data_IF_833180461488
#
_entry.id   IF_833180461488
#
_cell.length_a   1.000
_cell.length_b   1.000
_cell.length_c   1.000
_cell.angle_alpha   90.00
_cell.angle_beta   90.00
_cell.angle_gamma   90.00
#
_symmetry.space_group_name_H-M   'P 1'
#
loop_
_entity.id
_entity.type
_entity.pdbx_description
1 polymer ?
#
# COMPACT_ATOMS: atom_id res chain seq x y z
N UNK A 1 -6.87 22.30 2.47
CA UNK A 1 -7.25 21.30 1.96
C UNK A 1 -7.02 21.68 -0.13
N UNK A 2 -6.59 20.36 -0.84
CA UNK A 2 -6.20 20.53 -2.05
C UNK A 2 -7.59 20.52 -3.17
N UNK A 3 -7.61 21.71 -3.63
CA UNK A 3 -9.01 21.73 -4.78
C UNK A 3 -8.82 21.05 -6.01
N UNK A 4 -10.10 21.09 -6.41
CA UNK A 4 -9.99 19.31 -7.08
C UNK A 4 -10.67 19.71 -8.18
N UNK A 5 -10.19 19.52 -9.77
CA UNK A 5 -10.88 19.52 -10.67
C UNK A 5 -11.95 17.96 -10.74
N UNK A 6 -12.84 17.83 -11.02
CA UNK A 6 -13.71 16.88 -10.89
C UNK A 6 -14.17 16.73 -12.51
N UNK A 7 -13.61 15.44 -12.99
CA UNK A 7 -13.94 15.14 -14.68
C UNK A 7 -14.50 13.40 -14.19
N UNK A 8 -16.14 13.46 -14.63
CA UNK A 8 -16.78 12.36 -14.80
C UNK A 8 -17.13 11.97 -16.16
N UNK A 9 -16.66 11.00 -16.66
CA UNK A 9 -16.82 10.15 -18.15
C UNK A 9 -17.80 9.27 -18.01
N UNK A 10 -19.01 9.48 -18.96
CA UNK A 10 -20.06 8.59 -19.36
C UNK A 10 -19.96 8.22 -20.69
N UNK A 11 -19.66 6.95 -20.81
CA UNK A 11 -19.63 6.41 -22.11
C UNK A 11 -21.22 5.52 -22.48
N UNK A 12 -21.48 5.72 -23.63
CA UNK A 12 -22.70 4.92 -24.17
C UNK A 12 -22.60 3.98 -25.06
N UNK A 13 -22.23 2.98 -25.03
CA UNK A 13 -22.00 1.97 -25.90
C UNK A 13 -22.67 0.76 -26.14
N UNK A 14 -22.94 0.58 -27.66
CA UNK A 14 -23.94 -0.29 -27.74
C UNK A 14 -23.13 -1.70 -27.54
N UNK A 15 -21.62 -2.03 -27.20
CA UNK A 15 -21.05 -3.45 -26.98
C UNK A 15 -21.65 -4.66 -25.98
N UNK A 16 -22.78 -3.87 -25.88
CA UNK A 16 -23.61 -5.02 -24.85
C UNK A 16 -24.50 -5.30 -25.78
N UNK A 17 -25.18 -4.24 -26.69
CA UNK A 17 -25.98 -5.26 -27.89
C UNK A 17 -25.38 -5.74 -29.12
N UNK A 18 -25.50 -7.02 -28.49
CA UNK A 18 -24.92 -8.00 -29.89
C UNK A 18 -25.53 -8.40 -30.94
N UNK A 19 -26.98 -7.79 -30.89
CA UNK A 19 -27.69 -7.88 -31.96
C UNK A 19 -27.61 -6.56 -32.98
N UNK A 20 -26.39 -5.61 -32.76
CA UNK A 20 -26.18 -4.68 -33.58
C UNK A 20 -25.14 -4.75 -34.34
N UNK A 21 -24.90 -6.30 -34.34
CA UNK A 21 -23.71 -6.54 -35.15
C UNK A 21 -22.10 -5.53 -34.42
N UNK A 22 -22.27 -4.68 -33.75
CA UNK A 22 -21.21 -4.13 -33.44
C UNK A 22 -20.08 -4.80 -32.32
N UNK A 23 -19.07 -6.01 -33.01
CA UNK A 23 -18.09 -6.76 -32.04
C UNK A 23 -16.90 -6.60 -31.87
N UNK A 24 -16.52 -5.43 -32.55
CA UNK A 24 -15.25 -4.59 -32.35
C UNK A 24 -15.12 -3.61 -31.16
N UNK A 25 -14.17 -3.44 -30.65
CA UNK A 25 -13.36 -2.26 -29.96
C UNK A 25 -12.48 -1.72 -30.44
N UNK A 26 -12.40 -0.22 -30.32
CA UNK A 26 -11.11 0.86 -30.42
C UNK A 26 -11.05 1.61 -29.42
N UNK A 27 -10.51 1.70 -29.40
CA UNK A 27 -9.52 2.80 -28.10
C UNK A 27 -9.95 4.51 -28.48
N UNK A 28 -10.12 5.12 -28.07
CA UNK A 28 -11.03 6.63 -28.75
C UNK A 28 -10.70 7.49 -27.62
N UNK A 29 -9.99 8.94 -28.03
CA UNK A 29 -9.50 10.11 -27.45
C UNK A 29 -10.88 11.08 -27.21
N UNK A 30 -11.40 11.36 -25.86
CA UNK A 30 -12.31 12.51 -25.81
C UNK A 30 -11.46 14.24 -25.12
N UNK A 31 -11.52 15.28 -25.97
CA UNK A 31 -11.20 16.38 -25.56
C UNK A 31 -12.16 16.91 -24.44
N UNK A 32 -11.80 17.42 -22.95
CA UNK A 32 -12.79 17.93 -22.32
C UNK A 32 -11.97 19.29 -22.31
N UNK A 33 -12.32 20.27 -22.55
CA UNK A 33 -12.61 21.55 -21.87
C UNK A 33 -12.95 22.13 -20.95
N UNK A 34 -12.46 22.74 -19.95
CA UNK A 34 -12.30 23.23 -18.74
C UNK A 34 -12.64 24.14 -18.75
N UNK A 35 -13.61 25.16 -17.83
CA UNK A 35 -14.38 26.39 -18.11
C UNK A 35 -13.15 27.49 -17.53
N UNK A 36 -12.42 26.85 -16.78
CA UNK A 36 -10.95 28.07 -16.63
C UNK A 36 -9.82 27.21 -16.41
N UNK A 37 -8.64 27.85 -16.63
CA UNK A 37 -7.31 27.01 -16.46
C UNK A 37 -7.17 26.70 -15.50
N UNK A 38 -6.44 24.98 -15.47
CA UNK A 38 -6.44 23.84 -14.63
C UNK A 38 -5.62 24.55 -13.72
N UNK A 39 -4.42 25.51 -13.69
CA UNK A 39 -3.44 25.66 -12.48
C UNK A 39 -3.05 24.37 -11.61
N UNK A 40 -2.45 24.99 -10.40
CA UNK A 40 -2.24 24.06 -9.56
C UNK A 40 -3.13 22.94 -9.03
N UNK A 41 -4.24 22.68 -9.55
CA UNK A 41 -5.43 21.61 -8.99
C UNK A 41 -5.26 20.42 -10.03
N UNK A 42 -5.28 19.79 -8.78
CA UNK A 42 -5.44 17.94 -9.14
C UNK A 42 -6.59 17.69 -9.95
N UNK A 43 -6.51 16.56 -10.63
CA UNK A 43 -7.75 16.80 -11.98
C UNK A 43 -8.05 15.04 -10.99
N UNK A 44 -9.31 14.72 -11.20
CA UNK A 44 -9.75 13.47 -10.40
C UNK A 44 -10.88 12.76 -11.71
N UNK A 45 -10.70 11.51 -12.19
CA UNK A 45 -11.36 10.66 -13.35
C UNK A 45 -12.28 9.84 -12.64
N UNK A 46 -13.69 10.02 -12.48
CA UNK A 46 -14.31 8.66 -11.79
C UNK A 46 -14.33 9.02 -10.42
N UNK A 47 -13.76 9.70 -9.38
CA UNK A 47 -13.93 9.77 -8.38
C UNK A 47 -12.46 8.65 -7.73
N UNK A 48 -12.17 7.94 -8.71
CA UNK A 48 -10.53 7.49 -8.24
C UNK A 48 -9.19 7.53 -8.72
N UNK A 49 -9.26 8.16 -10.34
CA UNK A 49 -7.96 7.83 -10.94
C UNK A 49 -7.69 9.58 -10.81
N UNK A 50 -6.67 10.38 -9.94
CA UNK A 50 -6.27 11.27 -9.75
C UNK A 50 -4.94 11.70 -10.48
N UNK A 51 -4.67 12.72 -11.28
CA UNK A 51 -3.91 13.34 -12.08
C UNK A 51 -3.13 14.55 -11.55
N UNK A 52 -2.13 15.02 -11.56
CA UNK A 52 -1.26 16.24 -11.04
C UNK A 52 -0.63 16.78 -11.93
N UNK A 53 -0.52 17.98 -12.19
CA UNK A 53 0.72 18.98 -12.85
C UNK A 53 1.71 18.73 -12.46
N UNK A 54 1.96 18.83 -10.93
CA UNK A 54 3.39 18.59 -10.19
C UNK A 54 4.31 17.64 -10.99
N UNK A 55 5.10 18.12 -11.19
CA UNK A 55 6.48 16.90 -11.71
C UNK A 55 5.83 16.38 -13.20
N UNK A 56 4.89 16.80 -14.16
CA UNK A 56 4.38 16.42 -15.56
C UNK A 56 4.64 17.79 -16.57
N UNK A 57 5.08 17.25 -17.90
CA UNK A 57 5.61 18.09 -18.89
C UNK A 57 4.58 18.76 -19.14
N UNK A 58 3.98 19.89 -19.30
CA UNK A 58 3.07 20.40 -19.67
C UNK A 58 3.20 20.35 -21.44
N UNK A 59 1.63 20.27 -21.92
CA UNK A 59 0.00 19.76 -21.59
C UNK A 59 -0.11 18.48 -20.95
N UNK A 60 0.68 17.51 -20.27
CA UNK A 60 0.41 16.27 -19.73
C UNK A 60 0.59 16.41 -18.62
N UNK A 61 -0.39 15.58 -17.78
CA UNK A 61 -0.70 15.05 -16.15
C UNK A 61 0.03 14.00 -15.97
N UNK A 62 0.60 14.09 -14.50
CA UNK A 62 1.32 12.24 -14.22
C UNK A 62 0.04 11.82 -13.28
N UNK A 63 -0.60 11.09 -13.42
CA UNK A 63 -1.01 9.96 -12.86
C UNK A 63 -0.38 9.62 -11.42
N UNK A 64 -1.45 9.76 -10.41
CA UNK A 64 -1.02 9.91 -8.48
C UNK A 64 -1.25 8.58 -8.37
N UNK A 65 -0.37 8.09 -7.95
CA UNK A 65 0.39 6.67 -7.13
C UNK A 65 -0.91 6.16 -5.95
N UNK A 66 -1.23 4.91 -6.14
CA UNK A 66 -1.50 4.31 -4.47
C UNK A 66 -1.52 5.61 -3.69
N UNK A 67 -0.37 6.01 -3.31
CA UNK A 67 -0.15 7.01 -1.89
C UNK A 67 -0.39 8.50 -2.08
N UNK A 68 -1.21 8.53 -3.59
CA UNK A 68 -1.45 10.29 -3.39
C UNK A 68 -0.37 10.86 -4.70
N UNK A 69 -0.50 12.46 -4.99
CA UNK A 69 0.19 12.72 -5.85
C UNK A 69 1.69 13.54 -5.46
N UNK A 70 1.27 13.19 -3.97
CA UNK A 70 2.74 13.75 -2.98
C UNK A 70 3.03 12.29 -2.43
N UNK A 71 3.57 11.71 -2.14
CA UNK A 71 3.69 10.44 -1.30
C UNK A 71 4.66 11.42 -0.19
N UNK A 72 4.84 10.68 0.69
CA UNK A 72 6.04 11.49 1.99
C UNK A 72 7.47 10.63 1.20
N UNK A 73 8.29 11.47 1.47
CA UNK A 73 9.74 10.73 0.97
C UNK A 73 10.38 9.56 1.49
N UNK A 74 10.76 8.67 1.19
CA UNK A 74 11.46 7.98 1.94
C UNK A 74 12.30 8.65 3.22
N UNK A 75 12.06 7.82 4.47
CA UNK A 75 12.97 8.09 5.29
C UNK A 75 12.61 7.60 6.94
N UNK A 76 13.49 8.35 8.11
CA UNK A 76 12.83 7.66 9.30
C UNK A 76 12.21 9.09 9.87
N UNK A 77 10.67 8.69 9.21
CA UNK A 77 9.91 9.81 10.36
C UNK A 77 8.33 8.71 9.67
N UNK A 78 7.22 9.29 10.87
CA UNK A 78 6.11 8.55 10.93
C UNK A 78 5.31 8.61 9.50
N UNK A 79 5.13 9.74 9.09
CA UNK A 79 4.27 9.82 7.62
C UNK A 79 4.97 8.47 6.44
N UNK A 80 6.21 8.72 6.80
CA UNK A 80 6.61 7.21 5.87
C UNK A 80 7.31 6.13 6.07
N UNK A 81 6.91 5.68 7.34
CA UNK A 81 6.66 4.42 7.88
C UNK A 81 5.07 4.28 7.74
N UNK A 82 4.20 5.24 7.70
CA UNK A 82 2.99 4.82 7.01
C UNK A 82 2.46 4.47 5.31
N UNK A 83 3.67 5.06 4.97
CA UNK A 83 3.65 4.88 3.32
C UNK A 83 4.13 3.87 3.14
N UNK A 84 4.96 3.23 4.08
CA UNK A 84 5.99 1.71 3.80
C UNK A 84 4.56 0.64 4.49
N UNK A 85 3.64 0.99 5.08
CA UNK A 85 2.61 -0.32 5.84
C UNK A 85 1.80 0.16 4.58
N UNK A 86 0.88 1.09 4.01
CA UNK A 86 0.63 0.78 2.78
C UNK A 86 1.05 0.21 1.34
N UNK A 87 2.53 0.41 1.17
CA UNK A 87 3.40 -0.33 0.37
C UNK A 87 3.06 -1.98 0.75
N UNK A 88 3.34 -2.20 2.02
CA UNK A 88 3.72 -3.89 2.54
C UNK A 88 1.59 -4.67 2.22
N UNK A 89 0.79 -3.89 1.50
CA UNK A 89 -0.67 -4.36 1.65
C UNK A 89 -0.67 -4.83 2.69
N UNK A 90 -0.56 -4.35 4.34
CA UNK A 90 -1.06 -4.94 5.43
C UNK A 90 -2.54 -4.19 5.61
N UNK A 91 -3.51 -4.81 6.48
CA UNK A 91 -4.55 -4.45 6.89
C UNK A 91 -4.45 -2.76 7.76
N UNK A 92 -5.79 -2.20 7.52
CA UNK A 92 -6.09 -0.85 7.79
C UNK A 92 -5.71 -0.43 8.94
N UNK A 93 -5.60 -1.51 9.81
CA UNK A 93 -5.93 -1.48 11.32
C UNK A 93 -4.71 -1.95 11.92
N UNK A 94 -3.63 -1.54 11.31
CA UNK A 94 -2.30 -2.15 11.85
C UNK A 94 -1.82 -1.22 12.59
N UNK A 95 -1.05 -2.02 13.70
CA UNK A 95 0.08 -1.51 14.91
C UNK A 95 1.58 -1.87 14.24
N UNK A 96 2.57 -0.42 14.61
CA UNK A 96 3.75 -0.41 14.38
C UNK A 96 4.02 -1.27 16.19
N UNK A 97 4.61 -2.46 16.10
CA UNK A 97 5.12 -3.02 17.51
C UNK A 97 7.09 -2.51 17.08
N UNK A 98 7.50 -2.37 16.30
CA UNK A 98 8.93 -1.81 16.41
C UNK A 98 9.07 -0.84 15.12
N UNK A 99 10.39 -0.52 14.95
CA UNK A 99 10.98 0.38 13.91
C UNK A 99 12.00 0.10 13.90
N UNK A 100 13.11 -0.03 12.67
CA UNK A 100 14.17 0.38 12.58
C UNK A 100 14.87 0.84 11.40
N UNK A 101 16.27 2.22 11.36
CA UNK A 101 15.52 2.66 10.23
C UNK A 101 17.18 3.51 10.21
N UNK A 102 17.33 3.25 8.50
CA UNK A 102 18.80 4.26 8.49
C UNK A 102 18.58 5.11 7.03
N UNK A 103 17.50 5.46 6.84
CA UNK A 103 17.11 6.68 5.24
C UNK A 103 16.92 5.77 4.44
N UNK A 104 17.27 4.76 4.41
CA UNK A 104 18.59 3.84 2.85
C UNK A 104 17.02 2.71 2.71
N UNK A 105 16.84 1.94 4.46
CA UNK A 105 16.78 0.89 4.71
C UNK A 105 15.94 1.15 5.90
N UNK A 106 14.48 -0.30 5.68
CA UNK A 106 13.51 0.11 7.01
C UNK A 106 13.43 -1.29 7.00
N UNK A 107 13.17 -1.25 8.46
CA UNK A 107 12.56 -2.68 9.06
C UNK A 107 11.12 -2.50 9.86
N UNK A 108 10.37 -3.12 9.60
CA UNK A 108 8.61 -2.65 10.53
C UNK A 108 8.35 -4.36 11.51
N UNK A 109 7.89 -4.38 12.54
CA UNK A 109 7.33 -4.92 12.31
C UNK A 109 5.60 -4.84 12.91
N UNK A 110 5.04 -5.58 12.12
CA UNK A 110 3.62 -4.54 12.10
C UNK A 110 2.63 -5.86 12.71
N UNK A 111 1.58 -5.51 13.09
CA UNK A 111 0.95 -6.36 13.74
C UNK A 111 -0.70 -5.96 13.59
N UNK A 112 -1.82 -6.83 13.10
CA UNK A 112 -3.12 -6.94 13.17
C UNK A 112 -4.08 -7.32 13.95
N UNK A 113 -5.00 -7.43 14.27
CA UNK A 113 -5.94 -7.99 14.83
C UNK A 113 -6.80 -9.10 13.82
N UNK A 114 -6.83 -10.35 14.19
CA UNK A 114 -7.20 -11.75 13.65
C UNK A 114 -8.53 -12.31 14.04
N UNK A 115 -9.45 -11.64 15.15
CA UNK A 115 -10.29 -12.25 15.96
C UNK A 115 -11.27 -11.67 15.31
N UNK A 116 -12.75 -12.67 16.00
CA UNK A 116 -14.09 -11.90 15.49
C UNK A 116 -13.78 -10.17 16.36
N UNK A 117 -15.28 -9.58 15.89
CA UNK A 117 -15.17 -8.24 16.89
C UNK A 117 -16.27 -8.82 17.63
N UNK A 118 -15.38 -8.57 19.14
CA UNK A 118 -16.12 -8.69 20.30
C UNK A 118 -16.50 -7.23 20.96
N UNK A 119 -17.40 -7.85 22.20
CA UNK A 119 -17.90 -6.38 22.68
C UNK A 119 -16.86 -6.56 24.36
N UNK A 120 -16.22 -7.82 24.40
CA UNK A 120 -15.67 -7.63 25.58
C UNK A 120 -14.03 -7.52 25.23
N UNK A 121 -13.18 -6.56 25.22
CA UNK A 121 -11.90 -6.29 24.66
C UNK A 121 -10.62 -7.72 25.43
N UNK A 122 -11.19 -8.35 26.08
CA UNK A 122 -10.40 -9.21 27.18
C UNK A 122 -10.45 -10.59 26.78
N UNK A 123 -11.59 -10.81 25.86
CA UNK A 123 -11.90 -12.09 25.44
C UNK A 123 -10.98 -12.77 24.60
N UNK A 124 -9.94 -13.99 25.23
CA UNK A 124 -9.07 -14.79 24.52
C UNK A 124 -9.20 -14.54 23.04
N UNK A 125 -10.58 -15.15 22.73
CA UNK A 125 -10.46 -15.13 21.06
C UNK A 125 -10.71 -13.52 20.26
N UNK A 126 -10.23 -12.64 20.84
CA UNK A 126 -10.84 -11.00 20.70
C UNK A 126 -9.50 -10.04 20.87
N UNK A 127 -8.07 -11.26 21.64
CA UNK A 127 -7.20 -10.60 21.43
C UNK A 127 -6.12 -11.38 20.61
N UNK A 128 -6.25 -12.07 20.09
CA UNK A 128 -5.85 -12.89 18.51
C UNK A 128 -5.37 -11.32 17.50
N UNK A 129 -4.15 -11.98 17.52
CA UNK A 129 -3.12 -11.44 16.23
C UNK A 129 -2.48 -11.67 16.06
N UNK A 130 -2.05 -11.08 14.29
CA UNK A 130 -0.45 -11.74 13.25
C UNK A 130 -0.04 -10.86 13.22
N UNK A 131 0.96 -10.92 13.17
CA UNK A 131 1.87 -10.06 12.86
C UNK A 131 3.24 -10.59 11.65
N UNK A 132 3.99 -9.67 11.56
CA UNK A 132 4.91 -10.00 10.10
C UNK A 132 6.29 -8.79 10.57
N UNK A 133 7.30 -9.68 10.33
CA UNK A 133 8.25 -8.77 9.86
C UNK A 133 8.42 -7.94 8.59
N UNK A 134 8.58 -6.37 8.25
CA UNK A 134 8.63 -6.31 6.80
C UNK A 134 9.83 -6.03 6.93
N UNK A 135 10.60 -6.13 5.69
CA UNK A 135 11.69 -5.27 5.16
C UNK A 135 11.81 -4.51 4.08
N UNK A 136 11.91 -2.96 3.83
CA UNK A 136 12.26 -2.23 3.12
C UNK A 136 13.20 -1.62 2.07
N UNK A 137 13.23 -1.52 0.82
CA UNK A 137 14.54 -0.73 0.00
C UNK A 137 13.67 0.96 0.24
N UNK A 138 14.27 2.24 0.03
CA UNK A 138 14.10 3.46 -0.26
C UNK A 138 14.29 3.42 -1.80
N UNK A 139 13.17 4.07 -2.06
CA UNK A 139 13.08 4.08 -3.79
C UNK A 139 12.24 5.71 -3.97
N UNK A 140 12.38 6.12 -5.50
CA UNK A 140 11.94 7.47 -5.90
C UNK A 140 10.53 7.59 -5.56
N UNK A 141 10.01 6.19 -6.02
CA UNK A 141 8.62 6.20 -5.71
C UNK A 141 7.80 5.81 -4.34
N UNK A 142 8.58 5.86 -3.23
CA UNK A 142 8.49 5.31 -2.49
C UNK A 142 9.58 4.23 -0.78
N UNK A 143 8.57 3.46 -0.16
CA UNK A 143 9.39 2.32 0.25
C UNK A 143 8.96 1.09 -0.53
N UNK A 144 10.05 0.27 -1.06
CA UNK A 144 9.84 -1.06 -1.75
C UNK A 144 9.95 -2.27 -0.72
N UNK A 145 8.91 -2.92 -0.29
CA UNK A 145 8.96 -3.92 -0.09
C UNK A 145 9.61 -5.04 -0.35
N UNK A 146 10.64 -5.53 0.35
CA UNK A 146 11.98 -6.74 -0.34
C UNK A 146 11.05 -7.78 0.11
N UNK A 147 10.92 -8.30 1.46
CA UNK A 147 10.95 -9.58 2.16
C UNK A 147 9.89 -9.44 3.31
N UNK A 148 9.14 -10.58 3.86
CA UNK A 148 8.38 -10.42 5.08
C UNK A 148 8.92 -11.78 5.62
N UNK A 149 9.54 -11.76 7.29
CA UNK A 149 9.43 -13.38 7.86
C UNK A 149 8.87 -13.25 9.52
N UNK A 150 9.02 -13.90 10.16
CA UNK A 150 8.63 -13.95 11.63
C UNK A 150 9.93 -14.33 12.05
N UNK A 151 11.40 -14.26 11.37
CA UNK A 151 12.80 -14.73 11.97
C UNK A 151 13.49 -13.76 12.65
N UNK A 152 14.24 -13.64 13.70
CA UNK A 152 14.90 -13.30 13.95
C UNK A 152 16.10 -13.09 12.93
N UNK A 153 17.07 -11.64 13.06
CA UNK A 153 18.51 -12.00 12.63
C UNK A 153 18.17 -11.38 10.79
N UNK A 154 19.12 -11.73 10.36
CA UNK A 154 19.59 -11.29 8.46
C UNK A 154 19.39 -12.27 7.53
N UNK A 155 19.19 -13.18 7.89
CA UNK A 155 19.05 -14.51 7.23
C UNK A 155 18.61 -13.87 5.91
N UNK A 156 17.16 -14.10 6.41
CA UNK A 156 16.27 -14.14 4.98
C UNK A 156 16.36 -12.73 3.95
N UNK A 157 16.28 -11.60 4.73
CA UNK A 157 16.20 -10.56 3.76
C UNK A 157 17.60 -10.34 3.32
N UNK A 158 19.08 -10.67 4.04
CA UNK A 158 20.23 -10.94 3.02
C UNK A 158 20.64 -11.89 2.08
N UNK A 159 19.45 -12.69 1.81
CA UNK A 159 19.02 -13.39 1.03
C UNK A 159 18.71 -12.88 -0.45
N UNK A 160 17.32 -12.36 0.48
CA UNK A 160 16.97 -11.29 -1.02
C UNK A 160 17.12 -10.47 -1.62
N UNK A 161 17.96 -9.64 -0.98
CA UNK A 161 18.40 -8.42 -0.89
C UNK A 161 20.54 -8.33 -0.15
N UNK A 162 21.48 -8.53 -0.96
CA UNK A 162 22.77 -9.31 0.05
C UNK A 162 23.49 -7.94 0.41
N UNK A 163 22.64 -6.32 -0.32
CA UNK A 163 23.51 -4.83 0.07
C UNK A 163 22.71 -4.78 1.54
N UNK A 164 21.10 -5.47 2.19
CA UNK A 164 20.67 -5.36 3.22
C UNK A 164 22.06 -5.09 4.45
N UNK A 165 22.01 -3.99 5.05
CA UNK A 165 22.83 -3.70 6.27
C UNK A 165 22.44 -4.44 7.37
N UNK A 166 23.41 -5.46 7.74
CA UNK A 166 23.31 -6.50 8.83
C UNK A 166 22.99 -5.29 10.51
N UNK A 167 23.70 -4.24 10.54
CA UNK A 167 23.26 -3.44 11.54
C UNK A 167 21.81 -3.66 12.04
N UNK A 168 20.86 -3.12 11.05
CA UNK A 168 19.43 -2.64 11.12
C UNK A 168 18.72 -4.28 11.59
N UNK A 169 19.34 -5.61 11.27
CA UNK A 169 19.14 -7.07 11.87
C UNK A 169 19.63 -7.61 13.01
N UNK A 170 21.36 -6.97 13.29
CA UNK A 170 21.86 -7.81 14.17
C UNK A 170 21.13 -7.92 15.45
N UNK A 171 20.39 -7.12 16.22
CA UNK A 171 19.78 -7.18 17.36
C UNK A 171 18.09 -7.74 17.26
N UNK A 172 17.75 -8.38 15.76
CA UNK A 172 16.55 -8.78 15.69
C UNK A 172 15.90 -10.12 16.30
N UNK A 173 15.32 -10.11 17.14
CA UNK A 173 14.95 -11.37 17.88
C UNK A 173 13.68 -11.94 17.00
N UNK A 174 13.37 -13.34 16.80
CA UNK A 174 12.25 -13.72 16.11
C UNK A 174 10.79 -13.09 16.78
N UNK A 175 9.90 -12.93 15.85
CA UNK A 175 8.27 -12.39 16.33
C UNK A 175 7.78 -13.25 17.39
N UNK A 176 7.22 -12.70 18.54
CA UNK A 176 6.53 -13.19 19.38
C UNK A 176 5.76 -14.38 18.85
N UNK A 177 5.21 -15.32 19.76
CA UNK A 177 4.73 -16.78 19.13
C UNK A 177 3.46 -16.13 19.46
N UNK A 178 2.74 -15.05 19.74
CA UNK A 178 1.36 -14.67 19.75
C UNK A 178 1.27 -14.19 18.97
N UNK A 179 2.04 -13.40 18.09
CA UNK A 179 1.80 -12.95 16.90
C UNK A 179 2.06 -14.06 15.43
N UNK A 180 1.83 -15.17 15.71
CA UNK A 180 1.91 -16.42 14.60
C UNK A 180 1.20 -17.31 15.13
N UNK A 181 -0.61 -16.76 14.59
CA UNK A 181 -1.33 -18.64 14.72
C UNK A 181 -1.07 -19.18 14.52
N UNK A 182 -0.74 -20.17 15.55
CA UNK A 182 -0.77 -21.77 15.67
C UNK A 182 -2.26 -22.32 15.08
N UNK A 183 -2.57 -22.14 13.75
CA UNK A 183 -3.66 -22.91 13.39
C UNK A 183 -3.02 -24.40 13.43
N UNK A 184 -2.91 -25.08 14.77
CA UNK A 184 -3.54 -26.61 14.64
C UNK A 184 -4.84 -26.99 14.19
N UNK A 185 -5.02 -27.21 13.00
CA UNK A 185 -6.86 -27.94 12.52
C UNK A 185 -7.08 -29.01 13.26
N UNK A 186 -7.56 -28.64 13.91
CA UNK A 186 -9.09 -29.39 14.47
C UNK A 186 -9.09 -30.83 13.96
N UNK A 187 -8.51 -31.85 15.03
CA UNK A 187 -9.24 -33.02 14.60
C UNK A 187 -10.57 -33.10 14.35
N UNK A 188 -10.75 -34.01 13.03
CA UNK A 188 -11.97 -33.70 12.51
C UNK A 188 -13.22 -34.34 13.51
N UNK A 189 -14.11 -33.28 13.49
CA UNK A 189 -15.49 -33.98 14.13
C UNK A 189 -15.80 -34.92 12.72
N UNK A 190 -16.08 -36.52 13.47
CA UNK A 190 -16.71 -37.58 12.66
C UNK A 190 -18.31 -37.28 13.08
#
# INVERSE_FOLDING_TARGET
>A
MTDLVRVQLTFVSPSGDRASGCTEERGSTAKVRLPEPLGDRDVIVDNSTRFTARGARPPALRQCGELGCTPPATGCTAASYDQASRAADVPLHTYREAQRCDGKWLVLDLSWRTGPICGDPDDPACTSRQGDRWFFRARKAGWQPITRTAAGGCRDVRRAEPAFPAALCASLEPLSPALLPSHSPAPGAR
#
